data_IF_229394881272
#
_entry.id   IF_229394881272
#
_cell.length_a   1.000
_cell.length_b   1.000
_cell.length_c   1.000
_cell.angle_alpha   90.00
_cell.angle_beta   90.00
_cell.angle_gamma   90.00
#
_symmetry.space_group_name_H-M   'P 1'
#
loop_
_entity.id
_entity.type
_entity.pdbx_description
1 polymer ?
#
# COMPACT_ATOMS: atom_id res chain seq x y z
N UNK A 1 -18.24 -10.53 20.85
CA UNK A 1 -16.48 -10.71 20.72
C UNK A 1 -16.86 -9.27 19.93
N UNK A 2 -15.49 -8.20 20.07
CA UNK A 2 -15.31 -7.19 19.66
C UNK A 2 -13.91 -7.62 18.52
N UNK A 3 -13.70 -6.30 17.71
CA UNK A 3 -12.86 -6.13 16.79
C UNK A 3 -11.83 -4.91 17.45
N UNK A 4 -10.87 -5.63 17.86
CA UNK A 4 -9.37 -4.39 18.16
C UNK A 4 -8.72 -3.84 16.51
N UNK A 5 -8.78 -2.41 16.61
CA UNK A 5 -8.15 -2.08 15.45
C UNK A 5 -6.88 -1.59 15.70
N UNK A 6 -5.70 -1.96 14.72
CA UNK A 6 -3.95 -1.91 15.17
C UNK A 6 -3.89 -0.22 15.99
N UNK A 7 -4.40 0.31 15.07
CA UNK A 7 -4.39 1.85 15.75
C UNK A 7 -5.65 2.81 15.94
N UNK A 8 -6.00 2.84 17.27
CA UNK A 8 -7.69 2.85 18.09
C UNK A 8 -7.84 4.14 17.51
N UNK A 9 -6.31 5.02 18.19
CA UNK A 9 -6.67 6.52 18.07
C UNK A 9 -6.82 7.43 16.73
N UNK A 10 -7.11 6.49 15.45
CA UNK A 10 -7.02 7.22 13.86
C UNK A 10 -8.55 7.84 13.59
N UNK A 11 -8.61 8.98 12.66
CA UNK A 11 -10.27 9.28 12.62
C UNK A 11 -9.95 8.82 10.37
N UNK A 12 -10.74 7.88 11.24
CA UNK A 12 -11.34 7.08 9.46
C UNK A 12 -12.02 8.46 8.60
N UNK A 13 -12.02 8.49 7.10
CA UNK A 13 -12.49 9.58 6.23
C UNK A 13 -12.68 8.66 4.89
N UNK A 14 -14.14 8.05 5.36
CA UNK A 14 -14.35 7.05 4.14
C UNK A 14 -14.83 8.38 2.72
N UNK A 15 -14.58 7.87 1.79
CA UNK A 15 -14.78 8.51 0.37
C UNK A 15 -15.72 6.69 -0.59
N UNK A 16 -16.43 6.83 -0.98
CA UNK A 16 -16.91 6.54 -1.49
C UNK A 16 -17.33 6.42 -2.68
N UNK A 17 -16.33 5.55 -3.73
CA UNK A 17 -16.39 5.35 -4.91
C UNK A 17 -17.07 4.44 -6.52
N UNK A 18 -17.27 3.81 -5.24
CA UNK A 18 -18.27 2.41 -5.69
C UNK A 18 -19.78 3.26 -6.15
N UNK A 19 -20.63 2.98 -6.91
CA UNK A 19 -22.03 3.34 -7.38
C UNK A 19 -22.91 2.26 -6.21
N UNK A 20 -23.99 2.77 -5.31
CA UNK A 20 -24.27 1.93 -4.22
C UNK A 20 -25.12 0.99 -4.82
N UNK A 21 -25.68 0.94 -6.15
CA UNK A 21 -26.87 0.10 -6.78
C UNK A 21 -25.84 -1.45 -7.86
N UNK A 22 -24.46 -0.97 -8.29
CA UNK A 22 -23.94 -1.86 -8.73
C UNK A 22 -23.02 -2.75 -8.35
N UNK A 23 -22.71 -1.92 -7.06
CA UNK A 23 -21.04 -2.23 -6.12
C UNK A 23 -20.00 -2.28 -7.19
N UNK A 24 -20.13 -1.50 -8.14
CA UNK A 24 -18.88 -1.47 -9.22
C UNK A 24 -18.39 0.21 -9.17
N UNK A 25 -17.19 0.84 -8.92
CA UNK A 25 -16.59 1.69 -9.42
C UNK A 25 -16.36 1.95 -10.70
N UNK A 26 -16.62 3.34 -11.32
CA UNK A 26 -16.20 3.62 -12.84
C UNK A 26 -14.85 4.54 -12.31
N UNK A 27 -13.81 3.99 -13.45
CA UNK A 27 -12.10 5.09 -13.75
C UNK A 27 -12.75 6.53 -13.23
N UNK A 28 -13.72 7.10 -13.58
CA UNK A 28 -14.45 8.35 -13.10
C UNK A 28 -14.89 8.73 -12.07
N UNK A 29 -15.29 7.83 -11.43
CA UNK A 29 -15.51 8.01 -10.12
C UNK A 29 -14.26 7.73 -8.97
N UNK A 30 -13.62 6.79 -9.04
CA UNK A 30 -12.37 6.69 -8.52
C UNK A 30 -11.65 7.96 -8.65
N UNK A 31 -11.36 8.47 -9.71
CA UNK A 31 -10.44 9.57 -9.76
C UNK A 31 -10.99 10.87 -9.06
N UNK A 32 -12.54 10.97 -9.35
CA UNK A 32 -13.15 11.86 -8.54
C UNK A 32 -13.06 11.86 -6.88
N UNK A 33 -13.04 10.33 -6.75
CA UNK A 33 -12.95 10.11 -5.20
C UNK A 33 -11.31 10.56 -4.59
N UNK A 34 -10.00 10.67 -5.30
CA UNK A 34 -8.81 10.47 -5.56
C UNK A 34 -8.80 12.17 -5.41
N UNK A 35 -9.71 12.83 -6.13
CA UNK A 35 -9.19 14.95 -5.98
C UNK A 35 -9.97 14.84 -4.90
N UNK A 36 -10.51 14.57 -3.93
CA UNK A 36 -11.59 14.50 -2.73
C UNK A 36 -10.31 14.12 -1.78
N UNK A 37 -9.69 13.24 -1.50
CA UNK A 37 -8.73 12.15 -1.00
C UNK A 37 -6.99 13.79 -0.79
N UNK A 38 -7.19 14.13 -2.09
CA UNK A 38 -6.25 15.28 -2.61
C UNK A 38 -5.96 16.25 -1.55
N UNK A 39 -7.46 16.77 -1.13
CA UNK A 39 -7.97 18.25 0.04
C UNK A 39 -6.92 17.46 1.33
N UNK A 40 -7.12 15.90 1.73
CA UNK A 40 -6.53 15.76 2.92
C UNK A 40 -5.03 16.67 3.38
N UNK A 41 -4.38 16.27 4.72
CA UNK A 41 -3.40 17.28 5.20
C UNK A 41 -2.45 16.38 5.64
N UNK A 42 -0.95 16.80 5.21
CA UNK A 42 0.04 16.20 5.17
C UNK A 42 0.32 15.00 6.00
N UNK A 43 0.95 14.10 6.00
CA UNK A 43 1.13 13.01 6.55
C UNK A 43 -0.11 12.13 7.29
N UNK A 44 -1.41 12.45 6.37
CA UNK A 44 -2.39 11.21 5.71
C UNK A 44 -2.26 9.97 4.99
N UNK A 45 -2.77 9.23 5.17
CA UNK A 45 -2.92 7.98 4.43
C UNK A 45 -3.98 7.51 3.85
N UNK A 46 -3.69 6.72 2.43
CA UNK A 46 -5.16 7.00 0.84
C UNK A 46 -4.94 5.29 1.17
N UNK A 47 -5.69 4.72 1.73
CA UNK A 47 -6.51 2.89 1.49
C UNK A 47 -6.72 3.13 0.29
N UNK A 48 -6.30 2.17 -1.18
CA UNK A 48 -6.71 2.03 -2.30
C UNK A 48 -7.02 0.70 -2.40
N UNK A 49 -8.00 0.03 -2.43
CA UNK A 49 -8.66 -1.56 -3.10
C UNK A 49 -8.76 -2.00 -4.01
N UNK A 50 -8.70 -1.05 -4.91
CA UNK A 50 -9.45 -0.56 -6.27
C UNK A 50 -8.37 -1.49 -6.51
N UNK A 51 -8.79 -2.01 -8.07
CA UNK A 51 -8.04 -2.81 -9.28
C UNK A 51 -8.46 -2.39 -10.19
N UNK A 52 -7.48 -1.62 -11.22
CA UNK A 52 -8.03 -1.72 -12.39
C UNK A 52 -7.08 -2.34 -14.03
N UNK A 53 -7.50 -3.03 -14.76
CA UNK A 53 -6.81 -3.17 -15.64
C UNK A 53 -5.73 -2.51 -16.40
N UNK A 54 -4.57 -2.84 -16.47
CA UNK A 54 -3.41 -1.95 -17.23
C UNK A 54 -3.94 -0.99 -18.93
N UNK A 55 -4.35 0.13 -18.68
CA UNK A 55 -4.13 0.79 -20.15
C UNK A 55 -3.56 1.90 -20.38
N UNK A 56 -2.87 2.42 -21.01
CA UNK A 56 -1.50 3.13 -21.42
C UNK A 56 -2.39 4.86 -20.69
N UNK A 57 -3.41 4.91 -21.18
CA UNK A 57 -4.44 6.51 -20.93
C UNK A 57 -4.28 6.13 -19.04
N UNK A 58 -5.37 5.50 -18.73
CA UNK A 58 -5.34 4.91 -17.11
C UNK A 58 -3.97 5.09 -16.01
N UNK A 59 -2.87 4.23 -16.49
CA UNK A 59 -1.88 4.42 -16.11
C UNK A 59 -0.83 5.83 -16.06
N UNK A 60 -1.13 6.74 -17.17
CA UNK A 60 -0.87 7.53 -17.02
C UNK A 60 -1.99 8.66 -16.49
N UNK A 61 -2.98 8.49 -15.82
CA UNK A 61 -3.39 9.39 -15.23
C UNK A 61 -3.49 8.72 -13.57
N UNK A 62 -3.30 7.63 -13.40
CA UNK A 62 -3.11 7.21 -11.86
C UNK A 62 -1.63 7.50 -11.45
N UNK A 63 -0.48 7.41 -12.13
CA UNK A 63 0.65 8.31 -12.54
C UNK A 63 0.94 9.36 -11.72
N UNK A 64 -0.25 10.38 -13.02
CA UNK A 64 -0.21 11.61 -12.27
C UNK A 64 -0.78 12.04 -11.02
N UNK A 65 -1.62 11.20 -10.46
CA UNK A 65 -2.53 11.28 -9.43
C UNK A 65 -1.07 10.88 -8.17
N UNK A 66 -1.04 10.19 -8.38
CA UNK A 66 0.32 9.38 -7.16
C UNK A 66 1.18 10.26 -6.87
N UNK A 67 2.09 11.05 -8.33
CA UNK A 67 2.80 11.76 -7.77
C UNK A 67 2.44 12.94 -7.11
N UNK A 68 1.11 13.48 -6.92
CA UNK A 68 0.98 14.66 -6.85
C UNK A 68 -0.10 14.12 -5.23
N UNK A 69 -0.13 13.13 -5.10
CA UNK A 69 -0.10 12.84 -3.81
C UNK A 69 0.77 12.30 -2.76
N UNK A 70 2.02 12.33 -3.36
CA UNK A 70 3.25 11.98 -2.57
C UNK A 70 3.86 13.04 -2.75
N UNK A 71 3.17 14.15 -3.79
CA UNK A 71 4.40 15.56 -3.29
C UNK A 71 3.42 16.38 -2.25
N UNK A 72 2.18 15.68 -1.49
CA UNK A 72 1.66 16.44 -0.97
C UNK A 72 1.90 15.66 0.97
N UNK A 73 2.96 14.99 0.85
CA UNK A 73 3.17 14.21 1.65
C UNK A 73 2.23 13.17 2.09
N UNK A 74 1.61 12.69 1.65
CA UNK A 74 0.50 11.40 1.81
C UNK A 74 0.87 10.42 1.38
N UNK A 75 0.70 9.27 2.49
CA UNK A 75 1.24 7.91 2.02
C UNK A 75 -0.03 7.37 0.91
N UNK A 76 0.70 6.54 0.03
CA UNK A 76 -0.60 5.82 -0.66
C UNK A 76 -0.23 4.41 -0.51
N UNK A 77 -1.78 3.97 0.02
CA UNK A 77 -1.03 2.14 0.16
C UNK A 77 -2.69 1.29 -1.13
N UNK A 78 -1.67 0.58 -1.82
CA UNK A 78 -2.51 -0.28 -2.98
C UNK A 78 -2.50 -1.52 -3.13
N UNK A 79 -3.50 -2.08 -3.26
CA UNK A 79 -3.87 -3.94 -3.27
C UNK A 79 -3.37 -4.26 -4.23
N UNK A 80 -2.26 -5.38 -4.13
CA UNK A 80 -2.04 -6.21 -5.10
C UNK A 80 -3.67 -7.30 -5.84
N UNK A 81 -3.75 -7.26 -6.81
CA UNK A 81 -4.99 -8.25 -7.12
C UNK A 81 -5.64 -9.02 -6.68
N UNK A 82 -6.49 -9.58 -6.44
CA UNK A 82 -7.37 -11.60 -6.47
C UNK A 82 -7.27 -12.66 -7.56
N UNK A 83 -6.37 -11.95 -8.69
CA UNK A 83 -6.44 -13.25 -8.99
C UNK A 83 -5.92 -14.61 -9.26
N UNK A 84 -6.79 -15.67 -8.73
CA UNK A 84 -6.52 -17.18 -8.44
C UNK A 84 -5.86 -18.00 -9.83
N UNK A 85 -5.35 -17.17 -11.53
CA UNK A 85 -5.44 -17.94 -12.57
C UNK A 85 -3.58 -17.37 -12.22
N UNK A 86 -2.95 -18.72 -11.92
CA UNK A 86 -1.57 -18.91 -12.45
C UNK A 86 -1.21 -19.59 -13.94
N UNK A 87 -2.26 -18.95 -14.57
CA UNK A 87 -2.16 -19.23 -16.09
C UNK A 87 -1.71 -18.25 -16.77
N UNK A 88 0.00 -17.92 -16.67
CA UNK A 88 1.06 -17.26 -17.72
C UNK A 88 0.72 -16.00 -18.10
N UNK A 89 -0.56 -15.18 -17.72
CA UNK A 89 -0.28 -13.87 -18.56
C UNK A 89 -0.78 -12.85 -17.40
N UNK A 90 0.31 -12.65 -16.90
CA UNK A 90 0.71 -11.52 -16.03
C UNK A 90 -0.36 -10.14 -16.49
N UNK A 91 -1.79 -9.98 -16.20
CA UNK A 91 -2.22 -8.68 -15.95
C UNK A 91 -1.93 -7.41 -15.09
N UNK A 92 -0.91 -6.24 -15.61
CA UNK A 92 -0.32 -5.72 -14.69
C UNK A 92 -1.75 -4.81 -14.13
N UNK A 93 -1.78 -4.79 -13.05
CA UNK A 93 -3.10 -4.32 -12.14
C UNK A 93 -2.77 -2.68 -11.68
N UNK A 94 -3.40 -1.90 -11.93
CA UNK A 94 -3.37 -0.13 -11.62
C UNK A 94 -3.81 -0.22 -10.60
N UNK A 95 -3.66 0.83 -9.56
CA UNK A 95 -2.51 1.36 -9.70
C UNK A 95 -1.27 0.67 -8.96
N UNK A 96 -1.27 -0.43 -8.20
CA UNK A 96 -0.20 -0.92 -7.81
C UNK A 96 1.21 -1.30 -8.56
N UNK A 97 0.80 -1.43 -9.93
CA UNK A 97 2.13 -1.64 -11.03
C UNK A 97 2.79 -0.61 -11.19
N UNK A 98 2.59 0.44 -10.38
CA UNK A 98 2.94 1.94 -10.48
C UNK A 98 3.71 2.35 -9.25
N UNK A 99 3.67 1.35 -8.52
CA UNK A 99 4.17 1.75 -6.78
C UNK A 99 5.35 2.06 -6.83
N UNK A 100 6.14 0.96 -7.96
CA UNK A 100 7.57 0.96 -7.66
C UNK A 100 8.47 2.61 -8.40
N UNK A 101 7.80 3.15 -9.15
CA UNK A 101 8.03 4.07 -9.86
C UNK A 101 7.81 5.27 -8.71
N UNK A 102 7.49 5.25 -7.47
CA UNK A 102 7.02 6.47 -6.77
C UNK A 102 7.42 6.51 -5.44
N UNK A 103 8.13 6.63 -4.95
CA UNK A 103 8.20 6.91 -3.36
C UNK A 103 7.14 7.36 -2.81
N UNK A 104 6.89 7.03 -1.47
CA UNK A 104 5.58 7.12 -0.90
C UNK A 104 4.48 6.75 -1.37
N UNK A 105 4.13 5.19 -2.61
CA UNK A 105 3.30 4.52 -2.43
C UNK A 105 3.76 3.01 -2.68
N UNK A 106 3.10 2.08 -1.58
CA UNK A 106 3.45 1.06 -1.88
C UNK A 106 2.14 -0.01 -2.05
N UNK A 107 2.88 -0.99 -2.40
CA UNK A 107 1.89 -2.32 -2.87
C UNK A 107 1.88 -3.01 -2.10
N UNK A 108 0.61 -3.17 -1.64
CA UNK A 108 0.37 -4.52 -0.39
C UNK A 108 -0.09 -6.01 -1.00
N UNK A 109 0.28 -7.10 -0.87
CA UNK A 109 0.00 -8.54 -0.74
C UNK A 109 -0.63 -9.15 0.25
N UNK A 110 -1.85 -10.23 0.18
CA UNK A 110 -2.01 -10.96 1.45
C UNK A 110 -1.59 -12.36 0.88
N UNK A 111 -1.37 -13.22 2.43
CA UNK A 111 -1.41 -14.76 2.00
C UNK A 111 -2.11 -15.07 2.26
N UNK A 112 -2.37 -16.49 2.58
CA UNK A 112 -3.06 -17.61 3.10
C UNK A 112 -2.98 -17.39 4.38
N UNK A 113 -1.95 -17.33 4.94
CA UNK A 113 -1.84 -17.42 6.01
C UNK A 113 -1.33 -15.64 6.97
N UNK A 114 -2.26 -15.61 8.02
CA UNK A 114 -2.41 -14.10 8.38
C UNK A 114 -1.32 -13.19 7.97
N UNK A 115 0.01 -13.32 7.55
CA UNK A 115 1.07 -12.55 7.82
C UNK A 115 0.65 -11.32 6.42
N UNK A 116 1.61 -10.17 6.23
CA UNK A 116 1.20 -8.78 5.43
C UNK A 116 2.36 -9.17 4.87
N UNK A 117 2.63 -9.36 3.50
CA UNK A 117 3.27 -9.02 2.12
C UNK A 117 3.50 -7.22 1.99
N UNK A 118 4.39 -6.95 1.85
CA UNK A 118 5.26 -6.23 0.93
C UNK A 118 5.77 -6.55 -0.29
N UNK A 119 4.74 -5.72 -1.13
CA UNK A 119 5.42 -5.67 -2.71
C UNK A 119 6.04 -5.05 -2.85
N UNK A 120 7.77 -4.91 -3.04
CA UNK A 120 8.21 -3.95 -3.29
C UNK A 120 9.01 -3.30 -4.34
N UNK A 121 8.42 -4.60 -5.53
CA UNK A 121 9.63 -4.36 -6.84
C UNK A 121 8.71 -4.92 -8.26
N UNK A 122 9.02 -4.33 -9.10
CA UNK A 122 8.18 -4.47 -10.26
C UNK A 122 9.03 -5.16 -11.33
N UNK A 123 8.67 -6.13 -12.37
CA UNK A 123 7.55 -6.49 -13.05
C UNK A 123 7.33 -7.63 -11.18
N UNK A 124 6.33 -7.23 -10.95
CA UNK A 124 5.13 -8.23 -10.09
C UNK A 124 4.49 -9.17 -10.71
N UNK A 125 4.76 -9.97 -11.42
CA UNK A 125 4.02 -10.88 -11.47
C UNK A 125 2.66 -11.20 -10.64
N UNK A 126 1.56 -11.23 -10.85
CA UNK A 126 0.32 -11.48 -10.11
C UNK A 126 0.67 -12.91 -9.73
N UNK A 127 0.93 -13.42 -8.32
CA UNK A 127 1.82 -14.75 -8.02
C UNK A 127 0.57 -15.26 -7.18
N UNK A 128 -0.63 -15.51 -7.52
CA UNK A 128 -1.52 -16.05 -6.92
C UNK A 128 -1.87 -15.89 -5.51
N UNK A 129 -1.96 -14.71 -5.36
CA UNK A 129 -2.06 -14.25 -4.11
C UNK A 129 -3.72 -14.15 -4.07
N UNK A 130 -4.28 -14.63 -3.01
CA UNK A 130 -6.03 -14.56 -2.39
C UNK A 130 -5.68 -13.05 -1.41
N UNK A 131 -6.30 -11.81 -2.25
CA UNK A 131 -5.90 -10.57 -1.51
C UNK A 131 -7.24 -10.76 -0.63
N UNK A 132 -6.84 -10.11 0.48
CA UNK A 132 -7.76 -9.74 1.34
C UNK A 132 -7.89 -8.27 1.58
N UNK A 133 -8.48 -7.37 1.48
CA UNK A 133 -8.35 -5.88 1.66
C UNK A 133 -7.92 -5.22 2.88
N UNK A 134 -8.45 -6.72 4.43
CA UNK A 134 -7.86 -6.51 5.44
C UNK A 134 -5.94 -6.34 5.53
N UNK A 135 -5.37 -6.50 4.35
CA UNK A 135 -3.82 -6.80 4.72
C UNK A 135 -3.37 -4.99 4.07
N UNK A 136 -4.40 -4.38 3.39
CA UNK A 136 -3.78 -2.85 3.05
C UNK A 136 -4.29 -2.26 4.17
N UNK A 137 -5.33 -2.47 5.05
CA UNK A 137 -5.65 -1.40 6.20
C UNK A 137 -4.94 -2.00 7.20
N UNK A 138 -4.14 -3.28 7.53
CA UNK A 138 -3.45 -3.32 8.58
C UNK A 138 -2.07 -2.77 8.62
N UNK A 139 -1.63 -2.81 6.67
CA UNK A 139 -0.11 -1.68 6.55
C UNK A 139 -0.58 -0.06 7.40
N UNK A 140 -1.65 0.37 6.56
CA UNK A 140 -2.38 2.07 7.23
C UNK A 140 -2.41 2.30 8.89
N UNK A 141 -2.57 0.90 9.26
CA UNK A 141 -2.73 0.97 10.85
C UNK A 141 -1.53 0.81 11.44
N UNK A 142 -0.29 0.24 11.16
CA UNK A 142 0.85 0.96 11.28
C UNK A 142 1.43 1.87 11.12
N UNK A 143 1.06 2.68 9.77
CA UNK A 143 1.97 3.69 9.98
C UNK A 143 1.21 4.96 10.48
N UNK A 144 0.07 4.58 10.73
CA UNK A 144 -0.48 5.55 11.58
C UNK A 144 -0.06 5.26 13.17
N UNK A 145 0.47 3.91 13.41
CA UNK A 145 0.88 3.98 14.84
C UNK A 145 2.87 4.87 14.91
N UNK A 146 3.19 4.26 13.51
CA UNK A 146 4.61 4.99 13.71
C UNK A 146 5.00 6.26 13.66
N UNK A 147 3.42 6.66 13.14
CA UNK A 147 3.96 8.54 12.91
C UNK A 147 3.17 8.84 14.70
N UNK A 148 2.87 8.21 15.10
CA UNK A 148 2.34 8.45 16.68
C UNK A 148 3.59 8.69 17.35
N UNK A 149 4.71 7.72 17.14
CA UNK A 149 5.66 7.71 18.37
C UNK A 149 6.67 9.10 17.93
N UNK A 150 6.47 9.50 16.62
CA UNK A 150 7.60 10.72 15.66
C UNK A 150 7.10 11.27 14.76
N UNK A 151 7.51 12.47 14.37
CA UNK A 151 7.09 13.25 13.02
C UNK A 151 8.10 11.96 12.28
N UNK A 152 7.96 10.95 11.60
CA UNK A 152 8.57 10.54 10.86
C UNK A 152 8.84 10.95 9.50
N UNK A 153 9.74 11.34 8.70
CA UNK A 153 9.29 11.06 7.02
C UNK A 153 8.71 9.81 6.23
N UNK A 154 8.07 10.33 5.47
CA UNK A 154 7.60 8.85 4.54
C UNK A 154 8.41 7.75 4.04
N UNK A 155 9.81 8.18 3.85
CA UNK A 155 11.08 8.01 3.80
C UNK A 155 11.59 6.89 5.17
N UNK A 156 11.19 7.44 6.00
CA UNK A 156 11.66 6.64 7.27
C UNK A 156 11.03 5.85 7.47
N UNK A 157 9.33 5.85 7.14
CA UNK A 157 8.49 4.63 7.44
C UNK A 157 8.34 3.37 6.38
N UNK A 158 8.89 3.82 5.27
CA UNK A 158 9.41 3.20 4.19
C UNK A 158 10.58 2.34 4.66
N UNK A 159 11.35 3.08 4.93
CA UNK A 159 12.83 2.56 5.09
C UNK A 159 12.18 1.22 6.31
N UNK A 160 11.31 1.61 7.36
CA UNK A 160 11.38 0.72 8.24
C UNK A 160 10.53 -0.55 7.71
N UNK A 161 9.69 -0.26 7.03
CA UNK A 161 8.96 -1.23 6.94
C UNK A 161 9.61 -2.52 6.02
N UNK A 162 10.55 -1.94 5.18
CA UNK A 162 11.52 -2.64 4.36
C UNK A 162 12.10 -3.21 5.23
N UNK A 163 13.14 -2.65 6.02
CA UNK A 163 14.00 -3.28 7.16
C UNK A 163 13.46 -4.49 7.54
N UNK A 164 12.01 -4.27 7.99
CA UNK A 164 11.38 -5.24 8.64
C UNK A 164 10.75 -6.28 8.03
N UNK A 165 10.98 -6.29 7.00
CA UNK A 165 10.52 -7.68 5.89
C UNK A 165 11.63 -8.62 5.78
N UNK A 166 10.94 -9.75 5.90
CA UNK A 166 12.07 -10.88 6.00
C UNK A 166 11.86 -11.70 4.84
N UNK A 167 12.69 -12.86 4.39
CA UNK A 167 12.60 -13.86 2.87
C UNK A 167 12.42 -12.99 1.82
N UNK A 168 13.27 -11.98 1.57
CA UNK A 168 13.48 -11.26 0.23
C UNK A 168 13.91 -12.48 -0.29
N UNK A 169 13.14 -12.83 -1.77
CA UNK A 169 13.42 -13.95 -2.59
C UNK A 169 13.37 -13.13 -3.68
N UNK A 170 14.54 -12.83 -4.02
CA UNK A 170 14.92 -12.42 -5.83
C UNK A 170 15.40 -13.56 -6.81
N UNK A 171 13.69 -13.61 -7.43
CA UNK A 171 13.28 -14.66 -8.26
C UNK A 171 14.77 -14.58 -9.77
N UNK A 172 15.11 -15.47 -9.81
CA UNK A 172 15.87 -15.68 -11.11
C UNK A 172 15.94 -15.30 -12.69
N UNK A 173 14.62 -14.74 -13.03
CA UNK A 173 14.34 -14.45 -14.72
C UNK A 173 13.57 -13.35 -14.34
N UNK A 174 12.76 -12.31 -13.55
CA UNK A 174 12.28 -10.61 -13.99
C UNK A 174 13.06 -9.54 -13.27
N UNK A 175 13.69 -8.73 -13.38
CA UNK A 175 13.77 -7.70 -12.56
C UNK A 175 13.29 -7.55 -11.25
N UNK A 176 14.20 -7.92 -9.99
CA UNK A 176 14.19 -7.34 -9.13
C UNK A 176 12.75 -7.78 -8.46
N UNK A 177 11.85 -8.44 -8.10
CA UNK A 177 11.08 -8.50 -6.78
C UNK A 177 11.40 -8.73 -5.67
N UNK A 178 11.49 -7.56 -4.24
CA UNK A 178 11.59 -8.03 -2.86
C UNK A 178 9.82 -8.75 -2.33
N UNK A 179 10.07 -9.82 -2.77
CA UNK A 179 8.59 -10.68 -1.76
C UNK A 179 9.47 -10.44 -0.63
N UNK A 180 8.76 -10.26 0.62
CA UNK A 180 9.02 -10.92 2.27
C UNK A 180 7.56 -10.11 3.16
N UNK A 181 7.46 -11.09 4.32
CA UNK A 181 6.93 -11.14 5.34
C UNK A 181 7.40 -9.59 6.51
N UNK A 182 6.27 -8.71 6.10
CA UNK A 182 6.53 -7.91 7.45
C UNK A 182 6.85 -8.45 8.76
N UNK A 183 7.41 -8.61 9.40
CA UNK A 183 7.36 -8.39 10.87
C UNK A 183 6.93 -7.20 11.56
N UNK A 184 5.90 -7.19 11.80
CA UNK A 184 5.20 -6.00 12.20
C UNK A 184 5.32 -5.88 13.94
N UNK A 185 5.58 -6.84 13.81
CA UNK A 185 6.62 -7.00 16.01
C UNK A 185 7.64 -6.18 15.68
N UNK A 186 8.63 -6.56 14.75
CA UNK A 186 10.15 -5.80 14.57
C UNK A 186 9.90 -4.28 13.83
N UNK A 187 9.08 -4.01 13.03
CA UNK A 187 8.57 -2.60 12.18
C UNK A 187 8.51 -1.82 13.54
N UNK A 188 7.05 -2.20 14.35
CA UNK A 188 6.78 -1.07 15.40
C UNK A 188 7.96 -1.07 16.47
N UNK A 189 8.87 -1.86 16.99
CA UNK A 189 10.31 -1.94 18.08
C UNK A 189 11.25 -1.00 17.34
N UNK A 190 11.39 -1.45 16.16
CA UNK A 190 12.53 -0.13 15.15
C UNK A 190 11.65 0.85 15.48
N UNK A 191 10.84 1.46 14.96
CA UNK A 191 10.00 2.90 15.12
C UNK A 191 9.60 3.30 16.66
N UNK A 192 9.89 2.73 17.68
CA UNK A 192 10.05 3.12 18.68
C UNK A 192 11.47 3.15 19.28
N UNK A 193 11.95 2.65 18.78
CA UNK A 193 13.69 3.12 19.43
C UNK A 193 14.26 4.26 18.13
N UNK A 194 13.80 4.24 17.05
CA UNK A 194 14.51 5.45 16.68
C UNK A 194 13.60 6.57 16.73
N UNK A 195 12.44 6.53 17.25
CA UNK A 195 11.98 7.93 18.37
C UNK A 195 12.37 8.16 19.39
N UNK A 196 12.32 7.17 20.03
CA UNK A 196 13.52 7.63 21.16
C UNK A 196 14.92 8.16 21.36
N UNK A 197 15.63 7.65 20.37
CA UNK A 197 17.09 7.30 20.30
C UNK A 197 17.26 8.55 19.10
N UNK A 198 16.84 8.88 18.10
CA UNK A 198 17.25 9.78 17.08
C UNK A 198 17.94 9.00 16.06
N UNK A 199 17.81 7.45 16.26
CA UNK A 199 18.61 6.42 15.12
C UNK A 199 18.34 6.60 13.70
N UNK A 200 17.79 7.97 13.26
CA UNK A 200 17.63 8.12 11.77
C UNK A 200 19.29 8.17 11.24
N UNK A 201 19.68 7.37 10.93
CA UNK A 201 20.90 7.27 9.96
C UNK A 201 20.38 7.78 8.47
#
# INVERSE_FOLDING_TARGET
>A
IGIAGIADKVKLRPIDDVNPITGKATLSMTMRALEVALRFKKDDVILFAAGYPYEQKTALLFKRVLEKVVKRGILFLTAASNEDDADGMEELILPCSLANGIQGVLCIAATTASDLRLVLEHPAPMCGYQHRSETETTAGGMFALMKSFNNFKLSDIERILLNCTEGRVRTKNRAEMLYGVLRSDLAVSQAIAEARWGLAA
#
